data_IF_072828483298
#
_entry.id   IF_072828483298
#
_cell.length_a   1.000
_cell.length_b   1.000
_cell.length_c   1.000
_cell.angle_alpha   90.00
_cell.angle_beta   90.00
_cell.angle_gamma   90.00
#
_symmetry.space_group_name_H-M   'P 1'
#
loop_
_entity.id
_entity.type
_entity.pdbx_description
1 polymer ?
#
# COMPACT_ATOMS: atom_id res chain seq x y z
N UNK A 1 -2.07 -3.59 7.37
CA UNK A 1 -1.45 -2.77 7.55
C UNK A 1 -0.41 -1.92 7.53
N UNK A 2 0.96 -2.70 8.11
CA UNK A 2 2.17 -1.88 7.97
C UNK A 2 2.61 -1.33 6.72
N UNK A 3 2.18 -2.33 5.55
CA UNK A 3 2.96 -2.02 4.00
C UNK A 3 1.79 -0.95 3.35
N UNK A 4 0.66 -1.63 3.52
CA UNK A 4 -0.20 -0.15 2.61
C UNK A 4 0.00 0.87 3.71
N UNK A 5 0.67 1.12 4.78
CA UNK A 5 0.22 2.44 5.35
C UNK A 5 1.58 3.12 4.53
N UNK A 6 3.05 2.27 4.50
CA UNK A 6 4.45 2.81 3.96
C UNK A 6 3.82 3.15 2.35
N UNK A 7 3.51 2.46 1.84
CA UNK A 7 3.28 2.44 0.66
C UNK A 7 2.36 4.02 0.49
N UNK A 8 1.03 4.16 1.07
CA UNK A 8 0.59 5.57 0.53
C UNK A 8 1.11 6.49 1.40
N UNK A 9 1.62 6.37 2.52
CA UNK A 9 2.68 7.34 2.86
C UNK A 9 3.49 8.49 1.96
N UNK A 10 4.31 6.96 0.67
CA UNK A 10 5.44 7.32 -0.19
C UNK A 10 4.49 7.95 -0.98
N UNK A 11 3.52 7.54 -1.70
CA UNK A 11 2.76 8.34 -2.51
C UNK A 11 2.25 9.42 -2.14
N UNK A 12 1.27 9.76 -0.97
CA UNK A 12 1.24 11.27 -0.60
C UNK A 12 2.61 12.16 -0.83
N UNK A 13 3.76 11.73 -0.46
CA UNK A 13 5.04 12.27 0.16
C UNK A 13 4.95 12.73 -1.82
N UNK A 14 4.80 12.04 -2.85
CA UNK A 14 5.47 11.90 -3.90
C UNK A 14 4.38 13.13 -4.78
N UNK A 15 3.32 12.65 -4.51
CA UNK A 15 2.03 13.80 -4.81
C UNK A 15 1.99 15.17 -4.38
N UNK A 16 3.17 15.22 -3.29
CA UNK A 16 3.22 16.75 -2.87
C UNK A 16 4.83 16.97 -3.46
N UNK A 17 5.26 16.34 -3.84
CA UNK A 17 6.19 16.46 -4.34
C UNK A 17 6.97 17.52 -5.43
N UNK A 18 8.15 18.29 -6.05
CA UNK A 18 8.43 19.04 -7.12
C UNK A 18 8.15 18.37 -8.00
N UNK A 19 8.15 19.07 -9.23
CA UNK A 19 7.70 18.27 -10.70
C UNK A 19 8.82 17.73 -11.23
N UNK A 20 10.32 17.64 -10.63
CA UNK A 20 11.72 17.26 -10.83
C UNK A 20 11.66 15.77 -10.18
N UNK A 21 10.84 15.31 -8.92
CA UNK A 21 10.98 14.37 -8.16
C UNK A 21 9.71 13.76 -8.89
N UNK A 22 8.47 13.93 -8.70
CA UNK A 22 7.10 13.37 -9.89
C UNK A 22 7.81 12.68 -10.65
N UNK A 23 8.30 13.21 -11.35
CA UNK A 23 8.52 12.02 -12.51
C UNK A 23 9.61 10.70 -12.50
N UNK A 24 10.17 10.48 -10.92
CA UNK A 24 10.26 9.31 -10.68
C UNK A 24 9.54 8.46 -9.95
N UNK A 25 7.74 8.95 -9.80
CA UNK A 25 7.25 8.15 -8.56
C UNK A 25 6.54 6.98 -9.07
N UNK A 26 6.67 6.68 -10.59
CA UNK A 26 6.48 5.18 -10.86
C UNK A 26 7.40 4.80 -10.51
N UNK A 27 8.49 4.71 -10.77
CA UNK A 27 9.65 3.89 -10.21
C UNK A 27 10.07 3.67 -8.66
N UNK A 28 9.55 5.32 -7.76
CA UNK A 28 9.82 5.19 -6.61
C UNK A 28 8.60 4.39 -5.88
N UNK A 29 7.59 4.06 -6.65
CA UNK A 29 6.34 3.43 -5.71
C UNK A 29 6.39 1.92 -6.21
N UNK A 30 6.87 1.45 -7.45
CA UNK A 30 7.11 0.01 -7.76
C UNK A 30 8.39 -0.31 -7.06
N UNK A 31 9.46 0.32 -6.62
CA UNK A 31 10.44 -0.34 -5.58
C UNK A 31 10.15 -0.70 -4.39
N UNK A 32 9.18 0.69 -3.85
CA UNK A 32 8.19 0.08 -2.65
C UNK A 32 7.72 -1.10 -2.53
N UNK A 33 6.77 -1.12 -3.60
CA UNK A 33 6.16 -2.46 -3.56
C UNK A 33 6.62 -3.78 -3.79
N UNK A 34 7.83 -3.89 -4.51
CA UNK A 34 8.84 -5.22 -5.22
C UNK A 34 9.72 -4.88 -3.99
N UNK A 35 10.33 -4.27 -3.09
CA UNK A 35 10.46 -4.77 -1.80
C UNK A 35 10.08 -5.23 -1.00
N UNK A 36 8.88 -4.90 -0.30
CA UNK A 36 7.24 -5.03 0.24
C UNK A 36 7.15 -6.31 0.11
N UNK A 37 7.01 -6.35 -1.35
CA UNK A 37 6.90 -8.22 -2.05
C UNK A 37 7.47 -9.36 -1.67
N UNK A 38 8.97 -8.93 -1.54
CA UNK A 38 10.24 -9.39 -1.40
C UNK A 38 10.26 -9.42 -0.38
N UNK A 39 10.17 -9.20 0.82
CA UNK A 39 10.32 -9.38 2.45
C UNK A 39 8.98 -9.73 2.87
N UNK A 40 7.57 -9.47 2.86
CA UNK A 40 6.60 -9.52 3.08
C UNK A 40 5.89 -10.63 2.52
N UNK A 41 5.90 -11.03 1.35
CA UNK A 41 5.02 -12.45 0.18
C UNK A 41 5.28 -13.74 1.21
N UNK A 42 6.39 -13.76 1.45
CA UNK A 42 6.52 -15.57 2.31
C UNK A 42 5.72 -15.16 3.53
N UNK A 43 5.26 -13.81 4.13
CA UNK A 43 5.19 -14.27 5.55
C UNK A 43 3.58 -13.93 5.19
N UNK A 44 3.14 -13.14 4.60
CA UNK A 44 1.19 -12.55 4.66
C UNK A 44 0.91 -12.13 2.57
N UNK A 45 1.51 -12.78 1.93
CA UNK A 45 1.41 -12.61 0.46
C UNK A 45 1.46 -11.25 0.29
N UNK A 46 1.91 -10.13 0.90
CA UNK A 46 2.43 -8.87 1.04
C UNK A 46 1.18 -8.20 -0.50
N UNK A 47 0.30 -8.24 0.42
CA UNK A 47 -1.03 -7.35 -0.62
C UNK A 47 -1.41 -6.15 0.46
N UNK A 48 -1.15 -4.79 -0.54
CA UNK A 48 -1.34 -3.97 -0.06
C UNK A 48 -2.83 -3.21 -0.72
N UNK A 49 -3.96 -3.88 -1.56
CA UNK A 49 -4.48 -3.57 -2.55
C UNK A 49 -5.80 -4.52 -2.11
N UNK A 50 -6.76 -4.43 -1.47
CA UNK A 50 -8.08 -4.94 -1.62
C UNK A 50 -8.77 -6.02 -2.99
N UNK A 51 -8.69 -4.82 -3.83
CA UNK A 51 -8.83 -5.09 -5.44
C UNK A 51 -8.21 -6.67 -5.77
N UNK A 52 -6.78 -6.44 -5.54
CA UNK A 52 -5.39 -7.65 -6.08
C UNK A 52 -6.06 -8.44 -5.32
N UNK A 53 -6.20 -8.63 -4.43
CA UNK A 53 -6.74 -9.78 -3.14
C UNK A 53 -8.08 -10.40 -3.04
N UNK A 54 -9.03 -9.59 -3.80
CA UNK A 54 -10.56 -9.86 -3.90
C UNK A 54 -10.47 -10.87 -5.27
N UNK A 55 -10.11 -10.21 -6.33
CA UNK A 55 -10.03 -11.54 -7.84
C UNK A 55 -9.47 -12.60 -7.76
N UNK A 56 -8.34 -12.92 -6.99
CA UNK A 56 -8.06 -14.44 -7.00
C UNK A 56 -8.92 -14.98 -5.73
N UNK A 57 -9.53 -14.26 -5.06
CA UNK A 57 -9.70 -14.90 -3.81
C UNK A 57 -10.97 -15.16 -4.33
N UNK A 58 -12.66 -15.20 -5.25
CA UNK A 58 -13.26 -15.06 -5.99
C UNK A 58 -13.34 -16.47 -7.13
N UNK A 59 -12.01 -16.36 -7.65
CA UNK A 59 -11.80 -17.30 -8.86
C UNK A 59 -10.66 -18.62 -8.36
N UNK A 60 -10.41 -18.75 -6.92
CA UNK A 60 -9.76 -19.82 -6.23
C UNK A 60 -10.91 -20.36 -5.18
N UNK A 61 -12.15 -19.69 -4.83
CA UNK A 61 -13.08 -19.79 -4.09
C UNK A 61 -12.57 -19.88 -2.63
N UNK A 62 -11.58 -19.28 -2.07
CA UNK A 62 -10.98 -19.13 -0.61
C UNK A 62 -10.66 -17.94 -0.23
N UNK A 63 -12.48 -18.00 0.31
CA UNK A 63 -12.12 -16.79 1.13
C UNK A 63 -12.49 -16.56 2.56
N UNK A 64 -11.51 -17.45 2.88
CA UNK A 64 -11.38 -17.76 4.39
C UNK A 64 -10.67 -16.27 5.19
N UNK A 65 -9.48 -15.92 4.51
CA UNK A 65 -8.59 -15.03 4.84
C UNK A 65 -8.59 -13.58 3.97
N UNK A 66 -9.96 -13.51 3.28
CA UNK A 66 -10.48 -12.26 2.20
C UNK A 66 -10.68 -11.05 3.21
N UNK A 67 -11.32 -11.21 4.51
CA UNK A 67 -11.58 -10.18 5.43
C UNK A 67 -10.11 -9.18 5.77
N UNK A 68 -9.30 -10.18 5.64
CA UNK A 68 -8.17 -8.83 6.22
C UNK A 68 -7.39 -8.60 5.22
N UNK A 69 -7.54 -8.91 4.25
CA UNK A 69 -7.26 -8.32 3.02
C UNK A 69 -8.20 -7.42 2.44
N UNK A 70 -9.21 -7.58 2.80
CA UNK A 70 -9.87 -5.82 2.69
C UNK A 70 -10.00 -5.01 3.93
N UNK A 71 -9.78 -5.12 4.98
CA UNK A 71 -9.85 -4.13 6.20
C UNK A 71 -8.51 -3.49 6.12
N UNK A 72 -7.53 -4.53 6.69
CA UNK A 72 -5.79 -4.26 6.78
C UNK A 72 -5.04 -3.15 5.86
N UNK A 73 -5.76 -2.96 4.06
CA UNK A 73 -5.46 -2.16 3.69
C UNK A 73 -5.80 -0.54 3.76
N UNK A 74 -7.00 -0.57 4.24
CA UNK A 74 -7.85 0.87 4.53
C UNK A 74 -7.31 1.50 5.60
N UNK A 75 -7.40 0.59 6.89
CA UNK A 75 -6.28 1.24 8.22
C UNK A 75 -5.29 1.92 7.87
N UNK A 76 -4.63 0.65 6.94
CA UNK A 76 -2.96 1.65 6.45
C UNK A 76 -3.29 2.56 5.89
N UNK A 77 -3.89 2.65 4.92
CA UNK A 77 -3.93 3.76 3.67
C UNK A 77 -4.94 4.94 4.88
N UNK A 78 -5.93 4.83 5.90
CA UNK A 78 -6.34 5.54 6.40
C UNK A 78 -5.09 6.45 7.29
N UNK A 79 -4.39 5.78 8.25
CA UNK A 79 -3.51 6.25 9.11
C UNK A 79 -2.15 7.04 8.49
N UNK A 80 -2.17 6.66 7.31
CA UNK A 80 -0.79 7.08 6.15
C UNK A 80 -1.14 8.48 6.22
N UNK A 81 -3.08 9.00 5.61
CA UNK A 81 -3.31 10.02 5.07
C UNK A 81 -3.34 10.80 7.05
N UNK A 82 -3.54 9.87 7.80
CA UNK A 82 -3.80 11.49 9.38
C UNK A 82 -2.23 11.41 9.42
N UNK A 83 -1.30 10.69 9.26
CA UNK A 83 0.64 10.95 9.48
C UNK A 83 0.36 12.15 8.30
N UNK A 84 0.42 11.55 7.31
CA UNK A 84 0.60 13.05 6.44
C UNK A 84 -0.43 14.22 6.65
N UNK A 85 -1.52 14.40 6.68
CA UNK A 85 -2.09 15.76 7.23
C UNK A 85 -1.97 16.12 8.40
N UNK A 86 -1.97 15.72 9.52
CA UNK A 86 -1.64 16.37 10.64
C UNK A 86 0.37 16.48 11.18
N UNK A 87 1.24 15.42 10.59
CA UNK A 87 2.60 15.67 10.89
C UNK A 87 3.15 16.42 9.61
N UNK A 88 3.22 15.73 8.52
CA UNK A 88 4.30 16.33 7.28
C UNK A 88 3.78 17.79 6.17
N UNK A 89 2.27 17.90 6.23
CA UNK A 89 2.26 18.88 5.74
C UNK A 89 1.66 19.85 6.19
N UNK A 90 2.35 20.38 7.43
CA UNK A 90 1.74 21.08 8.29
C UNK A 90 2.78 22.68 7.76
#
# INVERSE_FOLDING_TARGET
>A
IFLTFLLMLIVLLLDHASAKIKKYAAIAIGLVVGLEAYFAGPICGASMNPARSLAPAIVSGQLQHLWIYLFAPFIGAFLAAFVWKFTLKS
#
